data_IF_356474237264
#
_entry.id   IF_356474237264
#
_cell.length_a   1.000
_cell.length_b   1.000
_cell.length_c   1.000
_cell.angle_alpha   90.00
_cell.angle_beta   90.00
_cell.angle_gamma   90.00
#
_symmetry.space_group_name_H-M   'P 1'
#
loop_
_entity.id
_entity.type
_entity.pdbx_description
1 polymer ?
#
# COMPACT_ATOMS: atom_id res chain seq x y z
N UNK A 1 35.58 2.94 29.89
CA UNK A 1 34.91 1.75 29.91
C UNK A 1 34.17 0.84 29.02
N UNK A 2 34.51 0.10 29.97
CA UNK A 2 34.45 -1.28 28.92
C UNK A 2 33.44 -2.19 29.73
N UNK A 3 32.58 -2.56 30.28
CA UNK A 3 31.51 -3.36 30.54
C UNK A 3 31.54 -4.44 29.69
N UNK A 4 31.89 -5.83 29.88
CA UNK A 4 32.00 -6.49 28.72
C UNK A 4 30.39 -7.44 28.83
N UNK A 5 28.91 -6.47 28.32
CA UNK A 5 27.60 -6.95 28.58
C UNK A 5 27.77 -7.90 27.75
N UNK A 6 26.40 -8.94 28.06
CA UNK A 6 26.17 -10.26 26.98
C UNK A 6 25.09 -10.43 27.46
N UNK A 7 23.92 -9.71 26.97
CA UNK A 7 22.44 -9.94 27.38
C UNK A 7 21.67 -10.14 26.01
N UNK A 8 20.88 -11.65 26.53
CA UNK A 8 20.17 -12.42 25.82
C UNK A 8 18.78 -11.61 24.99
N UNK A 9 18.72 -11.11 24.16
CA UNK A 9 17.47 -10.20 23.51
C UNK A 9 16.49 -10.55 22.47
N UNK A 10 15.30 -10.58 22.20
CA UNK A 10 14.75 -10.65 20.48
C UNK A 10 15.08 -10.00 20.20
N UNK A 11 14.89 -9.27 18.60
CA UNK A 11 14.76 -8.61 17.39
C UNK A 11 13.89 -8.71 17.29
N UNK A 12 13.78 -6.83 17.05
CA UNK A 12 12.31 -6.29 16.46
C UNK A 12 11.40 -6.20 15.28
N UNK A 13 12.79 -7.15 14.53
CA UNK A 13 11.98 -7.15 12.81
C UNK A 13 12.14 -8.72 12.41
N UNK A 14 12.90 -9.42 13.17
CA UNK A 14 13.03 -11.06 12.57
C UNK A 14 12.50 -11.35 13.68
N UNK A 15 12.03 -11.28 14.81
CA UNK A 15 11.95 -11.80 16.15
C UNK A 15 12.87 -13.23 16.53
N UNK A 16 14.02 -13.15 15.91
CA UNK A 16 15.01 -14.36 16.81
C UNK A 16 15.86 -13.74 17.72
N UNK A 17 16.43 -14.77 18.31
CA UNK A 17 16.45 -14.22 19.67
C UNK A 17 18.45 -14.06 19.08
N UNK A 18 18.98 -13.27 20.03
CA UNK A 18 20.16 -12.46 19.55
C UNK A 18 20.95 -12.10 20.69
N UNK A 19 22.58 -11.94 20.94
CA UNK A 19 23.15 -12.06 22.35
C UNK A 19 23.89 -10.39 22.19
N UNK A 20 23.12 -9.45 22.35
CA UNK A 20 23.24 -8.20 22.32
C UNK A 20 24.47 -7.69 23.35
N UNK A 21 25.44 -6.87 23.17
CA UNK A 21 26.93 -6.37 23.52
C UNK A 21 26.83 -4.66 24.17
N UNK A 22 25.25 -4.60 23.94
CA UNK A 22 25.17 -2.93 24.37
C UNK A 22 23.65 -3.02 24.92
N UNK A 23 23.23 -2.42 25.88
CA UNK A 23 21.54 -2.41 26.31
C UNK A 23 20.65 -1.47 25.19
N UNK A 24 21.27 -0.46 24.42
CA UNK A 24 20.93 0.08 23.10
C UNK A 24 20.14 -0.53 22.60
N UNK A 25 20.91 -1.66 22.03
CA UNK A 25 20.48 -2.65 20.71
C UNK A 25 19.42 -3.42 20.25
N UNK A 26 18.75 -3.21 19.67
CA UNK A 26 17.18 -3.61 19.20
C UNK A 26 17.07 -4.95 17.84
N UNK A 27 18.38 -4.87 17.26
CA UNK A 27 18.26 -5.92 16.04
C UNK A 27 19.53 -6.58 16.38
N UNK A 28 19.21 -7.79 15.73
CA UNK A 28 20.46 -8.61 15.66
C UNK A 28 21.58 -8.77 14.61
N UNK A 29 21.14 -7.48 13.81
CA UNK A 29 22.00 -7.32 12.11
C UNK A 29 21.78 -6.36 11.83
N UNK A 30 22.89 -5.61 10.83
CA UNK A 30 22.54 -4.37 9.89
C UNK A 30 21.21 -4.43 9.38
N UNK A 31 21.62 -5.89 8.45
CA UNK A 31 20.36 -5.99 8.08
C UNK A 31 18.62 -5.56 8.38
N UNK A 32 18.79 -6.14 9.75
CA UNK A 32 17.58 -5.81 10.20
C UNK A 32 16.67 -4.45 10.48
N UNK A 33 17.89 -3.89 10.77
CA UNK A 33 17.94 -2.48 10.89
C UNK A 33 17.69 -1.89 10.09
N UNK A 34 18.40 -1.77 9.03
CA UNK A 34 17.93 -1.35 7.48
C UNK A 34 16.50 -1.40 6.90
N UNK A 35 16.26 -2.52 7.06
CA UNK A 35 15.01 -3.28 6.72
C UNK A 35 13.78 -2.56 7.56
N UNK A 36 14.04 -2.65 9.00
CA UNK A 36 13.17 -1.62 10.20
C UNK A 36 13.01 -0.33 9.72
N UNK A 37 13.91 0.45 9.75
CA UNK A 37 13.68 1.71 8.86
C UNK A 37 13.24 2.00 7.51
N UNK A 38 13.12 1.05 6.45
CA UNK A 38 12.46 1.54 5.41
C UNK A 38 10.97 1.10 5.59
N UNK A 39 10.70 0.10 6.50
CA UNK A 39 9.37 -0.32 6.42
C UNK A 39 9.00 1.18 7.36
N UNK A 40 9.27 1.89 8.34
CA UNK A 40 9.05 2.44 8.97
C UNK A 40 8.54 4.19 8.13
N UNK A 41 9.67 4.44 7.09
CA UNK A 41 9.90 5.22 6.32
C UNK A 41 8.45 4.97 5.44
N UNK A 42 8.20 3.65 4.61
CA UNK A 42 7.21 3.59 4.01
C UNK A 42 6.08 3.84 4.55
N UNK A 43 5.71 3.14 6.39
CA UNK A 43 4.62 3.97 7.05
C UNK A 43 4.31 5.34 7.04
N UNK A 44 5.55 5.72 7.24
CA UNK A 44 5.34 7.61 7.16
C UNK A 44 4.82 8.09 6.35
N UNK A 45 5.43 7.45 5.05
CA UNK A 45 4.57 8.45 3.25
C UNK A 45 3.19 7.35 3.23
N UNK A 46 2.97 6.34 3.82
CA UNK A 46 1.54 5.63 3.59
C UNK A 46 0.67 6.99 4.49
N UNK A 47 0.97 7.05 5.90
CA UNK A 47 0.38 8.03 6.96
C UNK A 47 -0.17 9.53 5.93
N UNK A 48 1.09 10.13 5.63
CA UNK A 48 1.17 11.25 5.28
C UNK A 48 0.64 11.10 3.80
N UNK A 49 0.44 10.33 2.95
CA UNK A 49 -0.40 10.24 1.84
C UNK A 49 -2.22 10.03 2.32
N UNK A 50 -2.30 9.79 3.16
CA UNK A 50 -3.22 9.47 4.30
C UNK A 50 -3.96 10.19 4.66
N UNK A 51 -3.34 11.15 5.26
CA UNK A 51 -4.46 12.22 5.60
C UNK A 51 -5.37 12.98 4.71
N UNK A 52 -5.69 12.72 3.88
CA UNK A 52 -6.75 13.00 2.96
C UNK A 52 -7.85 11.38 2.84
N UNK A 53 -7.91 10.92 3.77
CA UNK A 53 -8.50 9.94 3.85
C UNK A 53 -8.56 9.14 5.50
N UNK A 54 -9.33 9.79 6.17
CA UNK A 54 -9.92 9.03 7.26
C UNK A 54 -10.96 8.79 7.11
N UNK A 55 -11.45 7.54 6.50
CA UNK A 55 -12.55 6.85 6.66
C UNK A 55 -12.67 5.90 7.82
N UNK A 56 -13.26 5.53 8.65
CA UNK A 56 -12.81 4.95 9.63
C UNK A 56 -13.47 3.59 9.80
N UNK A 57 -12.63 2.31 9.99
CA UNK A 57 -12.53 0.88 9.64
C UNK A 57 -13.82 0.40 9.38
N UNK A 58 -15.44 0.99 10.80
CA UNK A 58 -16.45 0.80 10.39
C UNK A 58 -17.46 0.56 9.34
N UNK A 59 -16.91 1.14 8.37
CA UNK A 59 -18.22 1.01 7.21
C UNK A 59 -17.38 0.05 6.26
N UNK A 60 -16.67 -0.53 6.15
CA UNK A 60 -15.68 -1.27 5.50
C UNK A 60 -16.59 -3.06 5.44
N UNK A 61 -17.50 -3.12 6.56
CA UNK A 61 -18.38 -4.52 6.97
C UNK A 61 -19.33 -4.18 5.57
N UNK A 62 -20.58 -2.84 5.97
CA UNK A 62 -21.48 -2.52 5.00
C UNK A 62 -21.28 -2.42 3.54
N UNK A 63 -20.24 -1.98 3.17
CA UNK A 63 -19.48 -1.82 1.82
C UNK A 63 -19.19 -3.32 0.96
N UNK A 64 -19.11 -4.25 2.27
CA UNK A 64 -18.91 -5.78 1.46
C UNK A 64 -19.94 -6.09 1.27
N UNK A 65 -21.43 -5.80 1.79
CA UNK A 65 -22.86 -6.78 1.62
C UNK A 65 -23.21 -6.05 0.10
N UNK A 66 -22.84 -4.86 -0.14
CA UNK A 66 -23.36 -4.38 -1.48
C UNK A 66 -22.23 -4.82 -2.83
N UNK A 67 -21.29 -5.80 -2.43
CA UNK A 67 -19.78 -6.26 -2.96
C UNK A 67 -20.64 -7.88 -3.47
N UNK A 68 -21.59 -8.93 -2.22
CA UNK A 68 -21.29 -10.02 -2.83
C UNK A 68 -22.09 -10.46 -3.42
N UNK A 69 -22.54 -9.68 -4.42
CA UNK A 69 -23.61 -9.95 -5.67
C UNK A 69 -22.43 -9.76 -7.02
N UNK A 70 -21.27 -9.29 -7.18
CA UNK A 70 -20.80 -9.17 -8.46
C UNK A 70 -19.32 -10.06 -8.37
N UNK A 71 -19.04 -10.72 -8.29
CA UNK A 71 -18.28 -11.80 -8.70
C UNK A 71 -18.28 -13.12 -9.59
N UNK A 72 -18.89 -12.83 -10.77
CA UNK A 72 -18.62 -14.12 -12.01
C UNK A 72 -18.50 -12.72 -12.91
N UNK A 73 -16.70 -12.23 -13.33
CA UNK A 73 -16.31 -11.59 -14.52
C UNK A 73 -16.48 -10.38 -15.10
N UNK A 74 -15.45 -9.81 -14.73
CA UNK A 74 -14.67 -8.82 -15.60
C UNK A 74 -15.55 -7.24 -15.41
N UNK A 75 -14.68 -6.16 -15.41
CA UNK A 75 -14.91 -4.83 -15.88
C UNK A 75 -15.62 -4.10 -14.86
N UNK A 76 -14.98 -3.34 -14.17
CA UNK A 76 -14.73 -1.40 -14.15
C UNK A 76 -16.64 -1.52 -14.27
N UNK A 77 -16.67 -1.57 -13.08
CA UNK A 77 -18.10 -0.41 -12.76
C UNK A 77 -17.81 0.73 -12.61
N UNK A 78 -17.20 1.34 -13.69
CA UNK A 78 -17.42 2.91 -13.16
C UNK A 78 -18.02 3.04 -14.52
N UNK A 79 -19.29 3.96 -13.30
CA UNK A 79 -20.61 4.73 -14.04
C UNK A 79 -20.34 4.70 -15.80
N UNK A 80 -20.43 3.78 -16.54
CA UNK A 80 -20.83 3.77 -17.63
C UNK A 80 -22.06 4.63 -18.15
N UNK A 81 -22.82 4.97 -17.63
CA UNK A 81 -24.45 5.89 -17.76
C UNK A 81 -23.79 7.33 -18.06
N UNK A 82 -22.70 7.76 -17.72
CA UNK A 82 -22.69 9.48 -17.70
C UNK A 82 -21.70 9.84 -18.52
N UNK A 83 -21.38 8.99 -18.90
CA UNK A 83 -19.96 9.07 -20.30
C UNK A 83 -20.42 9.37 -21.50
N UNK A 84 -21.75 9.16 -22.13
CA UNK A 84 -22.37 9.28 -23.45
C UNK A 84 -22.77 10.89 -23.39
N UNK A 85 -22.98 11.04 -22.57
CA UNK A 85 -23.57 12.76 -22.71
C UNK A 85 -22.47 13.60 -22.68
N UNK A 86 -20.61 13.25 -22.49
CA UNK A 86 -19.94 14.51 -22.60
C UNK A 86 -19.61 14.70 -23.62
N UNK A 87 -19.68 15.97 -24.08
CA UNK A 87 -19.23 16.84 -25.09
C UNK A 87 -17.84 16.49 -25.47
N UNK A 88 -16.75 15.70 -24.40
CA UNK A 88 -15.45 15.38 -24.89
C UNK A 88 -14.83 14.82 -23.87
N UNK A 89 -14.04 13.71 -23.92
CA UNK A 89 -14.01 12.57 -23.06
C UNK A 89 -12.51 12.58 -23.13
N UNK A 90 -11.84 12.54 -21.85
CA UNK A 90 -10.75 12.28 -21.00
C UNK A 90 -9.70 11.35 -21.40
N UNK A 91 -8.40 10.94 -21.50
CA UNK A 91 -7.69 10.21 -22.21
C UNK A 91 -8.18 8.61 -21.46
N UNK A 92 -8.19 8.94 -19.83
CA UNK A 92 -8.32 7.97 -19.41
C UNK A 92 -9.18 7.07 -19.65
N UNK A 93 -11.22 8.15 -19.93
CA UNK A 93 -11.86 7.19 -19.85
C UNK A 93 -11.86 6.10 -21.49
N UNK A 94 -11.35 7.61 -22.62
CA UNK A 94 -11.25 6.74 -23.81
C UNK A 94 -10.40 5.73 -23.92
N UNK A 95 -9.50 5.20 -22.55
CA UNK A 95 -8.97 4.00 -22.67
C UNK A 95 -9.69 3.15 -22.44
N UNK A 96 -10.62 3.43 -21.68
CA UNK A 96 -11.60 2.30 -20.60
C UNK A 96 -12.63 2.19 -21.58
N UNK A 97 -13.30 2.95 -22.27
CA UNK A 97 -14.35 2.99 -23.29
C UNK A 97 -13.85 2.13 -24.80
N UNK A 98 -12.75 2.45 -24.74
CA UNK A 98 -11.92 1.80 -25.79
C UNK A 98 -11.17 0.03 -26.12
N UNK A 99 -11.50 -0.58 -24.48
CA UNK A 99 -10.12 -1.27 -23.70
C UNK A 99 -9.03 -1.44 -24.88
N UNK A 100 -8.10 -0.20 -24.60
CA UNK A 100 -6.79 -0.10 -25.37
C UNK A 100 -5.96 0.83 -24.11
N UNK A 101 -4.40 0.79 -24.12
CA UNK A 101 -3.53 1.23 -22.91
C UNK A 101 -3.58 2.81 -23.55
N UNK A 102 -3.01 3.49 -22.67
CA UNK A 102 -2.61 4.90 -22.84
C UNK A 102 -2.08 4.93 -23.91
N UNK A 103 -0.80 4.57 -24.51
CA UNK A 103 0.21 4.56 -25.05
C UNK A 103 -0.08 3.87 -26.28
N UNK A 104 -1.27 3.09 -26.34
CA UNK A 104 -2.02 2.17 -27.92
C UNK A 104 -2.75 3.64 -28.79
N UNK A 105 -3.59 4.42 -27.38
CA UNK A 105 -4.15 5.54 -27.63
C UNK A 105 -3.25 6.45 -28.16
N UNK A 106 -2.33 6.71 -27.21
CA UNK A 106 -1.04 8.21 -28.06
C UNK A 106 -0.46 8.19 -29.19
N UNK A 107 -0.65 6.98 -29.70
CA UNK A 107 -0.03 6.15 -30.87
C UNK A 107 -0.77 6.15 -32.19
N UNK A 108 -2.19 6.07 -32.08
CA UNK A 108 -3.38 6.25 -33.11
C UNK A 108 -3.78 7.62 -33.62
N UNK A 109 -3.40 8.70 -32.67
CA UNK A 109 -3.55 9.98 -32.99
C UNK A 109 -1.98 10.51 -32.95
#
# INVERSE_FOLDING_TARGET
MSSNIRIKKVCDFCTQEYIAKTTVTKYCSHKCASRAYKKRKREEKLLSSSSVGNISTTERLENNLVNLTIDANRKEKVLVRSLADMEFLTVKQACVLLNMSKPTLYKMF
#
